data_IF_214170655687
#
_entry.id   IF_214170655687
#
_cell.length_a   1.000
_cell.length_b   1.000
_cell.length_c   1.000
_cell.angle_alpha   90.00
_cell.angle_beta   90.00
_cell.angle_gamma   90.00
#
_symmetry.space_group_name_H-M   'P 1'
#
loop_
_entity.id
_entity.type
_entity.pdbx_description
1 polymer ?
#
# COMPACT_ATOMS: atom_id res chain seq x y z
N UNK A 1 51.86 50.38 -41.29
CA UNK A 1 51.65 49.53 -40.43
C UNK A 1 50.69 49.35 -39.29
N UNK A 2 50.25 48.29 -39.51
CA UNK A 2 49.45 46.62 -38.81
C UNK A 2 47.71 47.31 -38.49
N UNK A 3 47.29 46.37 -38.79
CA UNK A 3 45.55 46.32 -38.65
C UNK A 3 45.16 45.92 -37.31
N UNK A 4 43.92 46.21 -36.46
CA UNK A 4 43.16 45.82 -35.79
C UNK A 4 42.01 44.92 -36.10
N UNK A 5 41.77 43.87 -36.20
CA UNK A 5 40.53 43.11 -35.95
C UNK A 5 39.98 43.24 -35.47
N UNK A 6 38.46 43.72 -34.98
CA UNK A 6 37.73 42.94 -33.86
C UNK A 6 37.22 41.44 -34.28
N UNK A 7 37.64 40.71 -33.62
CA UNK A 7 36.55 39.43 -34.05
C UNK A 7 35.70 39.48 -32.50
N UNK A 8 34.88 39.64 -33.11
CA UNK A 8 33.03 39.04 -32.52
C UNK A 8 33.47 38.19 -32.18
N UNK A 9 33.21 37.52 -31.03
CA UNK A 9 33.25 36.19 -30.35
C UNK A 9 31.63 35.85 -30.16
N UNK A 10 30.89 35.49 -30.81
CA UNK A 10 29.76 35.17 -30.23
C UNK A 10 30.00 34.17 -29.16
N UNK A 11 29.82 34.01 -27.73
CA UNK A 11 29.74 32.94 -27.13
C UNK A 11 28.24 32.61 -26.89
N UNK A 12 28.34 31.63 -27.74
CA UNK A 12 27.37 29.98 -27.26
C UNK A 12 27.30 30.15 -25.98
N UNK A 13 26.07 30.32 -25.56
CA UNK A 13 25.49 29.49 -24.15
C UNK A 13 25.06 28.85 -25.06
N UNK A 14 25.61 27.39 -24.59
CA UNK A 14 24.75 25.80 -24.47
C UNK A 14 24.29 26.06 -23.25
N UNK A 15 23.34 26.38 -22.83
CA UNK A 15 22.17 26.36 -22.23
C UNK A 15 22.47 24.15 -22.06
N UNK A 16 23.19 23.66 -21.82
CA UNK A 16 23.30 22.13 -21.08
C UNK A 16 22.04 22.32 -20.16
N UNK A 17 20.86 22.17 -20.29
CA UNK A 17 20.04 21.35 -19.28
C UNK A 17 21.04 20.20 -18.92
N UNK A 18 21.25 20.41 -17.55
CA UNK A 18 21.58 19.59 -16.32
C UNK A 18 20.84 18.93 -16.22
N UNK A 19 20.54 17.67 -17.00
CA UNK A 19 19.65 16.42 -16.72
C UNK A 19 19.52 16.13 -15.32
N UNK A 20 18.47 16.40 -14.90
CA UNK A 20 18.17 16.05 -13.24
C UNK A 20 18.67 14.36 -13.61
N UNK A 21 20.07 13.98 -12.50
CA UNK A 21 20.01 12.83 -12.61
C UNK A 21 19.53 12.18 -11.76
N UNK A 22 18.57 10.68 -12.05
CA UNK A 22 18.15 9.89 -10.95
C UNK A 22 18.73 8.52 -10.61
N UNK A 23 18.70 8.68 -9.15
CA UNK A 23 20.02 7.83 -8.36
C UNK A 23 19.05 6.41 -7.82
N UNK A 24 19.96 5.31 -7.99
CA UNK A 24 19.03 4.07 -8.09
C UNK A 24 19.81 3.46 -7.30
N UNK A 25 18.80 3.29 -5.73
CA UNK A 25 19.58 2.71 -4.67
C UNK A 25 19.03 1.15 -4.82
N UNK A 26 20.15 0.10 -4.36
CA UNK A 26 19.69 -1.06 -4.68
C UNK A 26 20.32 -2.02 -2.97
N UNK A 27 19.13 -3.17 -2.96
CA UNK A 27 18.97 -4.02 -1.92
C UNK A 27 20.56 -4.67 -1.67
N UNK A 28 21.07 -4.18 -0.55
CA UNK A 28 22.00 -5.13 0.25
C UNK A 28 21.31 -6.74 0.63
N UNK A 29 22.52 -7.44 0.30
CA UNK A 29 22.81 -8.68 0.87
C UNK A 29 23.64 -8.36 1.98
N UNK A 30 22.76 -8.97 3.04
CA UNK A 30 22.71 -8.92 4.65
C UNK A 30 24.37 -8.03 5.26
N UNK A 31 25.38 -8.74 4.41
CA UNK A 31 26.48 -7.94 4.66
C UNK A 31 27.76 -6.93 4.23
N UNK A 32 26.95 -6.04 3.33
CA UNK A 32 27.37 -4.83 3.02
C UNK A 32 27.04 -3.81 3.77
N UNK A 33 28.21 -2.45 3.46
CA UNK A 33 28.19 -1.55 4.33
C UNK A 33 27.70 -0.46 3.55
N UNK A 34 27.54 -0.41 2.26
CA UNK A 34 27.46 1.24 1.09
C UNK A 34 26.58 0.85 0.02
N UNK A 35 25.39 1.11 -0.38
CA UNK A 35 24.15 0.95 -1.18
C UNK A 35 25.21 1.04 -2.29
N UNK A 36 24.94 -0.31 -2.73
CA UNK A 36 25.63 0.00 -4.34
C UNK A 36 23.98 1.13 -5.13
N UNK A 37 24.91 2.04 -5.68
CA UNK A 37 24.49 3.03 -6.43
C UNK A 37 24.38 3.63 -7.83
N UNK A 38 23.25 3.31 -8.77
CA UNK A 38 23.45 3.80 -10.10
C UNK A 38 23.25 5.33 -10.41
N UNK A 39 23.68 5.96 -10.99
CA UNK A 39 23.14 7.25 -11.33
C UNK A 39 23.06 7.19 -12.93
N UNK A 40 22.30 8.34 -13.65
CA UNK A 40 21.92 8.49 -14.52
C UNK A 40 20.11 8.92 -14.97
N UNK A 41 19.73 8.08 -16.03
CA UNK A 41 18.26 8.62 -16.62
C UNK A 41 17.60 7.32 -16.46
N UNK A 42 16.69 7.14 -15.85
CA UNK A 42 15.44 6.37 -15.31
C UNK A 42 14.72 6.37 -16.91
N UNK A 43 14.45 5.10 -17.73
CA UNK A 43 14.02 5.08 -19.12
C UNK A 43 12.40 4.50 -18.61
N UNK A 44 12.70 3.45 -17.79
CA UNK A 44 11.45 2.51 -17.92
C UNK A 44 11.82 1.74 -16.11
N UNK A 45 10.77 1.83 -15.38
CA UNK A 45 10.42 0.81 -14.46
C UNK A 45 9.40 0.34 -14.05
N UNK A 46 9.06 -0.91 -14.59
CA UNK A 46 7.97 -2.21 -14.42
C UNK A 46 8.33 -2.70 -13.48
N UNK A 47 7.46 -3.73 -12.56
CA UNK A 47 7.06 -4.98 -11.96
C UNK A 47 8.53 -5.79 -11.98
N UNK A 48 8.97 -6.01 -13.06
CA UNK A 48 10.26 -6.88 -13.42
C UNK A 48 11.79 -6.23 -13.56
N UNK A 49 11.69 -5.18 -14.24
CA UNK A 49 12.64 -4.27 -14.35
C UNK A 49 12.48 -2.73 -14.29
N UNK A 50 14.14 -2.36 -13.90
CA UNK A 50 14.46 -0.99 -14.34
C UNK A 50 15.56 -1.12 -15.35
N UNK A 51 15.17 0.14 -15.98
CA UNK A 51 15.67 0.18 -17.38
C UNK A 51 16.54 1.71 -16.92
N UNK A 52 17.58 2.11 -17.40
CA UNK A 52 18.36 3.06 -17.00
C UNK A 52 19.83 3.54 -17.99
N UNK A 53 19.66 4.37 -18.09
CA UNK A 53 21.01 5.39 -19.15
C UNK A 53 21.64 5.78 -18.13
N UNK A 54 23.52 5.39 -18.01
CA UNK A 54 24.42 5.49 -16.92
C UNK A 54 25.00 6.57 -17.10
N UNK A 55 25.35 8.18 -16.59
CA UNK A 55 26.35 9.00 -16.53
C UNK A 55 26.78 8.23 -17.95
N UNK A 56 27.89 7.34 -18.38
CA UNK A 56 29.00 6.49 -19.55
C UNK A 56 28.21 6.53 -20.64
N UNK A 57 26.68 6.88 -20.85
CA UNK A 57 26.18 6.25 -21.67
C UNK A 57 25.87 5.06 -21.69
N UNK A 58 26.17 3.87 -20.84
CA UNK A 58 25.64 2.90 -20.64
C UNK A 58 24.05 2.66 -21.12
N UNK A 59 23.66 1.71 -21.14
CA UNK A 59 22.20 1.56 -21.09
C UNK A 59 22.59 -0.06 -20.40
N UNK A 60 21.49 0.14 -18.92
CA UNK A 60 21.71 -1.43 -18.03
C UNK A 60 20.12 -1.70 -17.86
N UNK A 61 19.92 -2.71 -17.12
CA UNK A 61 19.01 -3.11 -16.71
C UNK A 61 18.94 -4.05 -15.39
N UNK A 62 18.20 -3.30 -14.72
CA UNK A 62 18.25 -4.09 -13.12
C UNK A 62 17.30 -4.57 -12.48
N UNK A 63 16.82 -5.70 -12.42
CA UNK A 63 15.61 -6.44 -12.01
C UNK A 63 15.02 -5.66 -10.75
N UNK A 64 13.86 -5.90 -10.82
CA UNK A 64 12.97 -4.48 -10.07
C UNK A 64 13.10 -4.80 -8.61
N UNK A 65 13.24 -6.55 -8.35
CA UNK A 65 12.93 -6.87 -6.56
C UNK A 65 14.59 -6.73 -6.26
N UNK A 66 15.96 -6.44 -7.12
CA UNK A 66 17.19 -5.57 -6.38
C UNK A 66 17.05 -3.78 -6.27
N UNK A 67 15.96 -3.44 -6.80
CA UNK A 67 15.83 -1.81 -6.66
C UNK A 67 14.93 -1.72 -4.90
N UNK A 68 15.64 -0.75 -4.59
CA UNK A 68 15.20 -0.56 -2.90
C UNK A 68 14.71 0.91 -2.96
N UNK A 69 14.98 1.79 -4.05
CA UNK A 69 14.60 2.77 -4.08
C UNK A 69 15.26 3.66 -5.11
N UNK A 70 14.52 5.02 -6.15
CA UNK A 70 14.48 5.44 -6.77
C UNK A 70 14.48 7.14 -6.28
N UNK A 71 15.67 8.10 -6.21
CA UNK A 71 15.58 9.43 -6.31
C UNK A 71 15.59 9.98 -7.49
N UNK A 72 14.64 10.99 -7.52
CA UNK A 72 14.80 11.51 -8.60
C UNK A 72 14.47 13.13 -8.84
N UNK A 73 14.40 14.32 -9.39
CA UNK A 73 14.18 15.46 -9.27
C UNK A 73 12.85 15.84 -9.34
N UNK A 74 12.17 15.57 -8.56
CA UNK A 74 10.59 15.53 -8.15
C UNK A 74 9.99 17.21 -8.73
N UNK A 75 9.12 17.30 -8.96
CA UNK A 75 8.49 18.57 -9.50
C UNK A 75 8.10 19.04 -8.03
N UNK A 76 7.98 20.64 -8.00
CA UNK A 76 7.19 20.70 -6.67
C UNK A 76 6.20 20.87 -6.40
N UNK A 77 5.01 20.15 -7.17
CA UNK A 77 3.59 20.32 -7.11
C UNK A 77 3.39 18.32 -6.41
N UNK A 78 4.56 17.87 -7.12
CA UNK A 78 4.45 16.44 -6.51
C UNK A 78 5.47 15.97 -5.20
N UNK A 79 6.40 17.06 -4.90
CA UNK A 79 6.80 17.45 -3.21
C UNK A 79 5.76 17.69 -2.23
N UNK A 80 5.37 18.62 -2.92
CA UNK A 80 3.55 18.69 -2.30
C UNK A 80 2.63 18.21 -1.82
N UNK A 81 2.06 17.25 -2.90
CA UNK A 81 1.44 16.32 -2.83
C UNK A 81 1.96 15.30 -2.11
N UNK A 82 3.38 14.52 -1.92
CA UNK A 82 3.93 14.24 -0.75
C UNK A 82 3.64 14.62 0.67
N UNK A 83 3.99 16.25 0.80
CA UNK A 83 3.79 16.80 1.70
C UNK A 83 1.93 16.74 2.67
N UNK A 84 1.24 16.62 1.47
CA UNK A 84 -0.24 16.76 2.16
C UNK A 84 -0.54 14.93 2.38
N UNK A 85 -0.04 13.62 1.71
CA UNK A 85 -0.11 13.03 2.44
C UNK A 85 0.34 12.83 4.04
N UNK A 86 1.85 12.74 4.17
CA UNK A 86 1.82 13.05 5.03
C UNK A 86 1.16 13.85 6.20
N UNK A 87 0.46 14.77 6.05
CA UNK A 87 -0.48 15.64 7.07
C UNK A 87 -2.00 14.75 6.86
N UNK A 88 -2.00 13.55 5.79
CA UNK A 88 -3.26 13.25 6.15
C UNK A 88 -4.58 14.06 5.40
N UNK A 89 -4.35 14.74 4.73
CA UNK A 89 -4.69 15.82 3.34
C UNK A 89 -4.99 14.75 2.21
N UNK A 90 -5.64 13.65 2.00
CA UNK A 90 -5.88 13.47 1.23
C UNK A 90 -6.54 13.27 -0.01
N UNK A 91 -7.80 14.04 -0.04
CA UNK A 91 -8.30 14.44 -0.80
C UNK A 91 -8.04 15.96 -1.56
N UNK A 92 -7.09 16.61 -0.86
CA UNK A 92 -6.27 17.68 -1.84
C UNK A 92 -5.18 17.05 -2.24
N UNK A 93 -4.47 15.66 -1.52
CA UNK A 93 -3.21 15.50 -2.11
C UNK A 93 -3.53 14.19 -3.37
N UNK A 94 -4.68 13.67 -3.41
CA UNK A 94 -5.00 13.67 -4.64
C UNK A 94 -5.11 14.25 -6.19
N UNK A 95 -5.40 15.65 -5.81
CA UNK A 95 -5.92 16.55 -6.71
C UNK A 95 -4.29 16.89 -7.07
N UNK A 96 -3.41 16.93 -6.44
CA UNK A 96 -2.06 17.34 -6.41
C UNK A 96 -1.06 16.53 -7.50
N UNK A 97 -1.50 15.30 -6.84
CA UNK A 97 -1.23 14.05 -7.84
C UNK A 97 -2.03 13.98 -9.14
N UNK A 98 -2.79 14.10 -9.55
CA UNK A 98 -3.54 14.40 -10.83
C UNK A 98 -3.26 15.48 -11.58
N UNK A 99 -2.92 16.69 -10.68
CA UNK A 99 -2.05 17.64 -11.75
C UNK A 99 -0.45 17.44 -11.84
N UNK A 100 0.00 16.26 -11.17
CA UNK A 100 1.27 16.43 -11.25
C UNK A 100 1.35 15.13 -12.79
N UNK A 101 0.42 14.39 -12.57
CA UNK A 101 0.01 13.55 -13.43
C UNK A 101 -0.37 14.20 -14.99
N UNK A 102 -0.61 15.00 -15.25
CA UNK A 102 -0.76 15.71 -16.33
C UNK A 102 0.55 16.32 -17.21
N UNK A 103 1.18 16.87 -16.10
CA UNK A 103 2.51 17.15 -16.66
C UNK A 103 3.93 16.31 -16.76
N UNK A 104 3.40 15.29 -16.40
CA UNK A 104 4.83 14.42 -16.46
C UNK A 104 4.79 13.74 -17.36
N UNK A 105 6.02 13.39 -18.04
CA UNK A 105 6.02 12.28 -19.10
C UNK A 105 6.76 11.02 -19.26
N UNK A 106 7.28 11.02 -18.33
CA UNK A 106 8.11 9.72 -17.94
C UNK A 106 6.78 8.86 -17.26
N UNK A 107 7.08 7.29 -18.39
CA UNK A 107 5.80 6.27 -17.82
C UNK A 107 5.76 5.83 -16.55
N UNK A 108 7.16 5.34 -16.14
CA UNK A 108 7.35 4.84 -14.66
C UNK A 108 7.19 5.84 -13.69
N UNK A 109 6.78 7.26 -14.06
CA UNK A 109 6.77 8.44 -12.64
C UNK A 109 5.28 8.04 -12.28
N UNK A 110 4.08 8.28 -13.95
CA UNK A 110 2.80 8.03 -14.26
C UNK A 110 2.41 6.98 -13.54
N UNK A 111 2.90 5.97 -13.39
CA UNK A 111 2.58 4.78 -12.86
C UNK A 111 2.71 4.87 -11.51
N UNK A 112 3.79 5.33 -10.49
CA UNK A 112 3.97 5.62 -9.22
C UNK A 112 2.91 6.49 -9.14
N UNK A 113 2.53 7.62 -9.68
CA UNK A 113 1.10 8.36 -9.48
C UNK A 113 -0.40 8.35 -9.61
N UNK A 114 -0.39 7.22 -10.12
CA UNK A 114 -1.49 6.27 -10.32
C UNK A 114 -1.88 5.31 -9.07
N UNK A 115 -0.52 4.92 -8.47
CA UNK A 115 -0.59 4.14 -7.20
C UNK A 115 -0.28 5.33 -6.32
N UNK A 116 0.18 6.14 -6.02
CA UNK A 116 -0.29 7.32 -4.81
C UNK A 116 -1.81 7.68 -5.13
N UNK A 117 -2.34 8.23 -6.23
CA UNK A 117 -4.04 8.64 -6.48
C UNK A 117 -4.97 7.26 -5.79
N UNK A 118 -4.49 6.25 -6.13
CA UNK A 118 -5.41 4.67 -5.66
C UNK A 118 -5.25 4.55 -4.32
N UNK A 119 -4.27 5.10 -3.51
CA UNK A 119 -3.85 5.18 -2.45
C UNK A 119 -4.69 6.19 -1.06
N UNK A 120 -5.01 7.28 -1.76
CA UNK A 120 -5.34 8.27 -1.64
C UNK A 120 -7.04 7.74 -1.32
N UNK A 121 -7.78 7.76 -2.81
CA UNK A 121 -8.41 7.15 -2.49
C UNK A 121 -9.03 6.28 -1.81
N UNK A 122 -8.60 5.04 -1.55
CA UNK A 122 -8.96 4.18 -0.74
C UNK A 122 -8.89 5.11 1.07
N UNK A 123 -7.66 5.55 1.47
CA UNK A 123 -7.77 6.75 2.40
C UNK A 123 -9.17 7.35 2.86
N UNK A 124 -9.79 7.69 1.82
CA UNK A 124 -11.06 8.37 1.67
C UNK A 124 -11.95 7.40 1.63
N UNK A 125 -11.97 6.06 1.68
CA UNK A 125 -12.99 5.21 1.38
C UNK A 125 -13.49 4.86 0.21
N UNK A 126 -13.16 5.60 -0.96
CA UNK A 126 -13.64 5.52 -2.68
C UNK A 126 -12.84 4.23 -2.69
N UNK A 127 -13.33 3.29 -2.27
CA UNK A 127 -12.35 1.65 -2.92
C UNK A 127 -12.90 1.55 -4.20
N UNK A 128 -13.97 1.63 -4.65
CA UNK A 128 -14.59 1.69 -6.31
C UNK A 128 -13.67 2.59 -6.91
N UNK A 129 -13.49 3.68 -6.96
CA UNK A 129 -12.42 4.71 -7.14
C UNK A 129 -10.81 4.33 -7.44
N UNK A 130 -10.52 3.96 -6.17
CA UNK A 130 -9.15 3.10 -5.93
C UNK A 130 -9.06 2.11 -6.92
N UNK A 131 -9.88 1.13 -6.94
CA UNK A 131 -10.10 -0.14 -7.96
C UNK A 131 -9.24 0.55 -9.38
N UNK A 132 -11.15 1.12 -9.62
CA UNK A 132 -10.34 1.93 -10.87
C UNK A 132 -8.88 1.84 -11.55
N UNK A 133 -8.16 3.09 -10.26
CA UNK A 133 -6.84 3.53 -10.81
C UNK A 133 -5.92 2.40 -10.38
N UNK A 134 -6.16 1.59 -9.60
CA UNK A 134 -5.31 0.28 -10.04
C UNK A 134 -5.19 -0.58 -11.50
N UNK A 135 -6.27 -0.72 -11.49
CA UNK A 135 -6.91 -1.44 -12.31
C UNK A 135 -5.87 -0.61 -14.12
N UNK A 136 -6.19 0.53 -13.77
CA UNK A 136 -5.28 1.32 -15.39
C UNK A 136 -3.82 1.14 -14.82
N UNK A 137 -3.48 1.03 -13.27
CA UNK A 137 -1.85 0.77 -13.37
C UNK A 137 -1.46 -0.33 -13.80
N UNK A 138 -2.24 -1.68 -13.58
CA UNK A 138 -2.19 -2.69 -13.95
C UNK A 138 -2.37 -3.35 -15.65
N UNK A 139 -3.46 -2.49 -15.99
CA UNK A 139 -3.27 -2.30 -17.84
C UNK A 139 -1.89 -1.98 -18.11
N UNK A 140 -1.50 -1.11 -17.72
CA UNK A 140 0.24 -0.37 -17.93
C UNK A 140 1.41 -1.26 -17.41
N UNK A 141 1.09 -2.23 -16.76
CA UNK A 141 1.82 -3.02 -15.70
C UNK A 141 1.66 -4.33 -15.34
N UNK A 142 1.52 -5.36 -15.45
CA UNK A 142 0.60 -6.34 -14.61
C UNK A 142 1.20 -6.84 -14.04
N UNK A 143 2.61 -6.14 -13.98
CA UNK A 143 4.00 -7.19 -12.41
C UNK A 143 3.73 -6.00 -11.44
N UNK A 144 3.01 -4.83 -11.09
CA UNK A 144 3.51 -3.52 -10.67
C UNK A 144 3.76 -3.57 -9.11
N UNK A 145 4.86 -3.23 -8.91
CA UNK A 145 5.13 -2.79 -7.35
C UNK A 145 4.41 -2.77 -6.32
N UNK A 146 3.44 -2.01 -7.08
CA UNK A 146 2.93 -1.35 -5.91
C UNK A 146 1.26 -1.74 -5.65
N UNK A 147 1.72 -3.00 -5.64
CA UNK A 147 0.48 -4.19 -5.29
C UNK A 147 -0.42 -3.71 -3.90
N UNK A 148 0.23 -2.96 -2.81
CA UNK A 148 -0.49 -1.92 -1.65
C UNK A 148 -1.04 -1.15 -1.91
N UNK A 149 -1.12 -0.32 -3.31
CA UNK A 149 -2.46 0.05 -3.89
C UNK A 149 -3.41 -0.27 -4.27
N UNK A 150 -3.60 -1.40 -4.45
CA UNK A 150 -5.24 -2.69 -4.35
C UNK A 150 -5.84 -2.32 -3.52
N UNK A 151 -7.12 -2.21 -3.81
CA UNK A 151 -7.88 -2.22 -2.35
C UNK A 151 -8.42 -3.70 -2.16
N UNK A 152 -8.28 -3.85 -1.00
CA UNK A 152 -8.95 -5.13 -0.79
C UNK A 152 -9.51 -5.18 0.46
N UNK A 153 -10.50 -5.90 0.63
CA UNK A 153 -11.00 -5.84 2.04
C UNK A 153 -10.34 -6.99 2.77
N UNK A 154 -10.27 -6.47 4.11
CA UNK A 154 -9.99 -7.42 4.99
C UNK A 154 -10.59 -7.59 6.53
N UNK A 155 -11.80 -6.78 6.03
CA UNK A 155 -12.68 -7.14 7.14
C UNK A 155 -14.12 -7.32 6.76
N UNK A 156 -14.74 -8.01 7.47
CA UNK A 156 -16.16 -8.10 7.36
C UNK A 156 -17.05 -6.94 7.76
N UNK A 157 -17.87 -6.94 6.07
CA UNK A 157 -18.75 -5.57 5.75
C UNK A 157 -18.99 -5.71 4.95
N UNK A 158 -20.43 -5.38 4.69
CA UNK A 158 -21.38 -5.32 3.41
C UNK A 158 -20.89 -3.63 3.06
N UNK A 159 -20.68 -4.24 1.08
CA UNK A 159 -19.93 -2.91 0.56
C UNK A 159 -20.96 -1.77 0.50
N UNK A 160 -20.55 -0.60 -0.01
CA UNK A 160 -22.10 0.57 -0.44
C UNK A 160 -22.31 0.15 -1.80
N UNK A 161 -23.27 0.59 -2.34
CA UNK A 161 -24.14 0.24 -3.46
C UNK A 161 -22.96 0.44 -4.83
N UNK A 162 -22.12 1.91 -4.34
CA UNK A 162 -21.41 1.45 -5.77
C UNK A 162 -20.17 0.84 -5.64
N UNK A 163 -19.56 0.51 -4.11
CA UNK A 163 -18.58 -0.78 -4.59
C UNK A 163 -19.07 -1.77 -4.49
N UNK A 164 -20.22 -1.99 -4.42
CA UNK A 164 -21.04 -3.77 -4.91
C UNK A 164 -20.54 -3.87 -5.98
N UNK A 165 -21.47 -2.65 -6.83
CA UNK A 165 -21.71 -2.81 -8.43
C UNK A 165 -19.95 -2.89 -9.14
N UNK A 166 -18.97 -1.79 -8.41
CA UNK A 166 -17.87 -1.79 -9.02
C UNK A 166 -17.07 -3.31 -8.45
N UNK A 167 -17.16 -4.41 -7.74
CA UNK A 167 -16.73 -5.23 -7.49
C UNK A 167 -17.35 -6.62 -8.12
N UNK A 168 -18.33 -6.73 -8.18
CA UNK A 168 -18.96 -7.69 -9.46
C UNK A 168 -18.72 -7.18 -11.21
N UNK A 169 -18.62 -6.42 -11.61
CA UNK A 169 -17.61 -5.86 -12.64
C UNK A 169 -16.55 -5.77 -12.18
N UNK A 170 -15.84 -6.25 -11.75
CA UNK A 170 -14.48 -6.78 -11.20
C UNK A 170 -14.06 -8.15 -11.36
N UNK A 171 -15.26 -8.54 -10.91
CA UNK A 171 -15.36 -10.64 -10.47
C UNK A 171 -15.45 -10.55 -11.95
N UNK A 172 -16.04 -10.22 -12.88
CA UNK A 172 -16.36 -10.77 -14.61
C UNK A 172 -15.45 -10.53 -15.64
N UNK A 173 -14.52 -10.28 -15.08
CA UNK A 173 -13.01 -9.93 -15.92
C UNK A 173 -12.06 -10.76 -15.67
N UNK A 174 -12.24 -12.06 -16.25
CA UNK A 174 -11.67 -13.13 -16.31
C UNK A 174 -10.26 -13.11 -16.90
N UNK A 175 -10.11 -12.21 -17.58
CA UNK A 175 -8.53 -11.96 -18.00
C UNK A 175 -7.94 -11.38 -17.23
N UNK A 176 -8.06 -10.14 -15.80
CA UNK A 176 -7.44 -9.90 -15.13
C UNK A 176 -7.49 -10.60 -13.35
N UNK A 177 -6.51 -11.30 -13.22
CA UNK A 177 -6.34 -11.91 -11.83
C UNK A 177 -6.63 -10.58 -10.86
N UNK A 178 -6.03 -9.47 -10.68
CA UNK A 178 -6.20 -8.53 -9.47
C UNK A 178 -7.52 -7.92 -10.05
N UNK A 179 -8.10 -8.00 -10.76
CA UNK A 179 -9.76 -7.58 -10.72
C UNK A 179 -10.46 -8.94 -10.17
N UNK A 180 -10.35 -9.78 -10.74
CA UNK A 180 -10.85 -10.90 -9.50
C UNK A 180 -10.89 -10.77 -7.84
N UNK A 181 -9.45 -10.67 -8.26
CA UNK A 181 -9.08 -10.73 -6.51
C UNK A 181 -9.69 -9.53 -5.68
N UNK A 182 -9.69 -8.25 -6.38
CA UNK A 182 -10.48 -7.23 -5.83
C UNK A 182 -12.37 -7.02 -5.74
N UNK A 183 -12.65 -7.85 -6.77
CA UNK A 183 -14.03 -8.09 -6.63
C UNK A 183 -14.44 -9.13 -5.65
N UNK A 184 -13.75 -10.43 -6.05
CA UNK A 184 -14.19 -11.20 -4.71
C UNK A 184 -14.00 -11.15 -3.46
N UNK A 185 -12.64 -10.21 -3.05
CA UNK A 185 -12.75 -9.75 -1.64
C UNK A 185 -14.25 -8.94 -0.94
N UNK A 186 -14.51 -7.80 -1.99
CA UNK A 186 -15.29 -7.45 -1.40
C UNK A 186 -16.31 -8.00 -1.27
N UNK A 187 -16.93 -8.96 -2.05
CA UNK A 187 -18.14 -9.83 -1.81
C UNK A 187 -18.05 -10.86 -1.35
N UNK A 188 -16.96 -11.38 -0.74
CA UNK A 188 -17.12 -12.23 0.83
C UNK A 188 -18.14 -12.06 1.82
N UNK A 189 -18.86 -10.85 2.00
CA UNK A 189 -19.79 -10.73 2.66
C UNK A 189 -21.26 -10.22 2.32
N UNK A 190 -21.19 -10.44 0.84
CA UNK A 190 -22.43 -10.11 -0.07
C UNK A 190 -23.26 -11.01 -0.43
N UNK A 191 -24.25 -10.97 -0.86
CA UNK A 191 -25.34 -12.12 -1.63
C UNK A 191 -24.29 -13.11 -2.71
N UNK A 192 -23.18 -12.56 -3.37
CA UNK A 192 -22.53 -13.34 -3.84
C UNK A 192 -21.23 -14.33 -3.37
N UNK A 193 -21.33 -14.14 -2.33
CA UNK A 193 -20.54 -14.79 -1.29
C UNK A 193 -19.95 -16.01 -1.92
N UNK A 194 -20.75 -17.31 -2.61
CA UNK A 194 -20.57 -17.98 -3.11
C UNK A 194 -19.55 -17.96 -4.47
N UNK A 195 -20.29 -16.90 -5.15
CA UNK A 195 -19.55 -16.63 -6.33
C UNK A 195 -17.56 -16.32 -6.12
N UNK A 196 -17.49 -15.88 -4.70
CA UNK A 196 -16.58 -14.83 -4.39
C UNK A 196 -15.49 -16.16 -4.20
N UNK A 197 -16.17 -17.00 -3.17
CA UNK A 197 -15.24 -18.12 -2.57
C UNK A 197 -14.47 -18.81 -3.91
N UNK A 198 -15.51 -18.80 -5.06
CA UNK A 198 -15.43 -20.04 -6.16
C UNK A 198 -13.72 -19.51 -6.77
N UNK A 199 -14.18 -17.70 -7.00
CA UNK A 199 -12.74 -17.26 -7.93
C UNK A 199 -11.87 -17.37 -6.59
N UNK A 200 -11.63 -16.80 -5.78
CA UNK A 200 -10.53 -16.87 -4.53
C UNK A 200 -9.92 -18.61 -4.70
N UNK A 201 -10.59 -19.61 -4.65
CA UNK A 201 -9.91 -21.38 -4.93
C UNK A 201 -9.66 -21.15 -6.39
N UNK A 202 -9.78 -20.34 -7.33
CA UNK A 202 -9.36 -20.46 -8.36
C UNK A 202 -8.05 -19.75 -8.56
N UNK A 203 -8.07 -18.58 -8.28
CA UNK A 203 -7.15 -17.47 -8.37
C UNK A 203 -5.96 -18.69 -7.19
N UNK A 204 -5.66 -18.82 -6.40
CA UNK A 204 -5.19 -19.57 -5.18
C UNK A 204 -4.44 -20.87 -6.34
N UNK A 205 -5.09 -21.11 -7.03
CA UNK A 205 -4.47 -22.28 -8.10
C UNK A 205 -3.87 -21.94 -9.27
N UNK A 206 -4.29 -20.35 -10.14
CA UNK A 206 -3.84 -20.07 -11.22
C UNK A 206 -3.08 -18.71 -11.36
N UNK A 207 -3.38 -17.72 -10.18
CA UNK A 207 -2.69 -16.83 -10.49
C UNK A 207 -0.79 -16.94 -10.07
N UNK A 208 -0.54 -15.45 -10.48
CA UNK A 208 0.96 -15.13 -10.04
C UNK A 208 1.16 -15.30 -8.47
N UNK A 209 2.36 -15.77 -7.98
CA UNK A 209 3.10 -16.26 -6.83
C UNK A 209 2.35 -15.25 -5.53
N UNK A 210 2.30 -14.13 -5.76
CA UNK A 210 1.74 -12.59 -5.08
C UNK A 210 0.40 -12.96 -4.60
N UNK A 211 -0.55 -12.96 -6.10
CA UNK A 211 -1.90 -12.82 -5.65
C UNK A 211 -2.58 -14.24 -5.66
N UNK A 212 -1.86 -15.36 -5.51
CA UNK A 212 -2.40 -16.51 -5.22
C UNK A 212 -2.20 -16.32 -3.65
N UNK A 213 -1.12 -16.00 -3.07
CA UNK A 213 -1.01 -15.66 -1.47
C UNK A 213 -2.25 -14.99 -0.81
N UNK A 214 -2.48 -13.94 -1.74
CA UNK A 214 -3.43 -13.27 -1.35
C UNK A 214 -5.20 -13.34 -1.34
N UNK A 215 -5.24 -14.57 -2.15
CA UNK A 215 -6.29 -14.74 -2.85
C UNK A 215 -6.81 -15.90 -1.49
N UNK A 216 -5.30 -16.96 -1.14
CA UNK A 216 -5.20 -17.68 0.17
C UNK A 216 -5.86 -16.86 1.18
N UNK A 217 -4.88 -15.97 1.57
CA UNK A 217 -5.69 -15.07 2.97
C UNK A 217 -6.75 -14.65 2.83
N UNK A 218 -7.75 -14.28 1.63
CA UNK A 218 -8.52 -13.60 1.58
C UNK A 218 -9.79 -15.31 1.74
N UNK A 219 -9.26 -16.55 1.65
CA UNK A 219 -10.08 -17.40 1.94
C UNK A 219 -9.86 -17.90 3.42
N UNK A 220 -8.84 -16.94 4.26
CA UNK A 220 -9.07 -17.09 5.73
C UNK A 220 -9.93 -16.31 6.39
N UNK A 221 -10.73 -15.94 5.80
CA UNK A 221 -12.41 -15.10 6.56
C UNK A 221 -13.38 -15.81 6.00
N UNK A 222 -13.38 -17.16 5.32
CA UNK A 222 -14.35 -17.69 5.11
C UNK A 222 -14.31 -19.38 6.18
N UNK A 223 -13.37 -19.66 6.62
CA UNK A 223 -13.17 -20.24 7.54
C UNK A 223 -13.91 -20.66 8.81
N UNK A 224 -14.24 -21.60 8.70
CA UNK A 224 -15.36 -21.88 10.47
C UNK A 224 -14.48 -21.17 11.40
N UNK A 225 -15.12 -20.68 13.08
CA UNK A 225 -14.26 -20.14 13.69
C UNK A 225 -13.94 -22.18 14.63
N UNK A 226 -12.90 -22.33 14.57
CA UNK A 226 -11.85 -23.28 14.99
C UNK A 226 -11.14 -23.00 15.68
N UNK A 227 -10.69 -23.68 17.16
CA UNK A 227 -9.56 -23.16 17.56
C UNK A 227 -8.08 -23.48 16.95
N UNK A 228 -7.28 -22.54 16.76
CA UNK A 228 -5.82 -22.55 16.25
C UNK A 228 -4.72 -23.16 16.68
N UNK A 229 -4.15 -24.12 16.41
CA UNK A 229 -3.03 -24.75 16.71
C UNK A 229 -2.15 -23.97 16.25
N UNK A 230 -0.87 -24.25 17.37
CA UNK A 230 0.12 -23.38 17.24
C UNK A 230 0.78 -23.23 15.94
N UNK A 231 0.83 -24.37 15.41
CA UNK A 231 1.20 -25.05 14.11
C UNK A 231 1.00 -24.58 13.03
N UNK A 232 -0.49 -24.12 13.12
CA UNK A 232 -1.13 -23.56 11.98
C UNK A 232 -1.08 -22.18 11.95
N UNK A 233 -0.77 -21.36 13.46
CA UNK A 233 -0.44 -19.92 13.13
C UNK A 233 0.64 -19.74 13.00
N UNK A 234 1.73 -20.69 13.09
CA UNK A 234 3.35 -20.48 12.73
C UNK A 234 3.14 -20.60 11.13
N UNK A 235 2.49 -21.46 10.44
CA UNK A 235 2.08 -21.28 8.70
C UNK A 235 1.47 -20.29 8.49
N UNK A 236 0.63 -19.14 9.12
CA UNK A 236 0.06 -18.70 8.85
C UNK A 236 1.05 -17.69 8.70
N UNK A 237 1.69 -17.40 9.25
CA UNK A 237 2.75 -16.51 9.54
C UNK A 237 3.85 -16.18 8.64
N UNK A 238 4.12 -17.42 8.23
CA UNK A 238 5.18 -17.87 7.40
C UNK A 238 4.72 -17.44 6.26
N UNK A 239 3.53 -18.04 5.65
CA UNK A 239 2.94 -17.43 4.52
C UNK A 239 2.69 -16.06 4.44
N UNK A 240 2.44 -14.88 5.79
CA UNK A 240 2.76 -13.87 5.32
C UNK A 240 4.24 -13.35 5.13
N UNK A 241 5.07 -13.74 5.78
CA UNK A 241 6.40 -12.99 5.46
C UNK A 241 6.97 -13.63 4.11
N UNK A 242 6.33 -14.17 3.49
CA UNK A 242 6.54 -14.26 1.48
C UNK A 242 5.77 -13.49 1.18
N UNK A 243 4.66 -12.74 1.60
CA UNK A 243 4.24 -11.29 1.18
C UNK A 243 5.82 -10.23 0.85
N UNK A 244 5.60 -9.14 -0.15
CA UNK A 244 5.84 -7.93 -0.08
C UNK A 244 5.79 -7.19 1.46
N UNK A 245 6.62 -6.57 2.17
CA UNK A 245 6.20 -5.99 4.21
C UNK A 245 4.97 -4.55 3.24
N UNK A 246 5.00 -4.14 2.37
CA UNK A 246 3.66 -3.02 1.69
C UNK A 246 2.58 -3.76 1.50
N UNK A 247 2.37 -5.06 1.77
CA UNK A 247 0.68 -5.58 1.63
C UNK A 247 0.44 -6.62 2.44
N UNK A 248 1.42 -7.18 4.12
CA UNK A 248 1.40 -7.84 4.68
C UNK A 248 0.11 -7.36 6.11
N UNK A 249 0.19 -5.90 5.76
CA UNK A 249 -1.06 -5.10 6.93
C UNK A 249 -2.37 -6.28 7.33
N UNK A 250 -2.95 -6.33 5.97
CA UNK A 250 -4.60 -7.08 5.42
C UNK A 250 -4.36 -8.24 6.34
N UNK A 251 -3.35 -9.37 5.96
CA UNK A 251 -3.20 -10.28 6.33
C UNK A 251 -3.24 -10.74 7.78
N UNK A 252 -2.02 -9.74 8.36
CA UNK A 252 -1.93 -9.84 9.61
C UNK A 252 -3.07 -9.34 10.66
N UNK A 253 -3.90 -8.77 10.40
CA UNK A 253 -5.05 -7.81 10.58
C UNK A 253 -5.99 -9.22 10.79
N UNK A 254 -5.93 -10.23 10.21
CA UNK A 254 -6.70 -11.67 9.92
C UNK A 254 -6.02 -12.28 11.03
N UNK A 255 -4.75 -12.78 10.96
CA UNK A 255 -4.12 -13.45 11.91
C UNK A 255 -3.93 -12.53 13.28
N UNK A 256 -4.29 -11.91 13.29
CA UNK A 256 -4.81 -10.79 15.13
C UNK A 256 -6.13 -11.55 15.59
N UNK A 257 -7.31 -11.46 14.14
CA UNK A 257 -8.65 -12.14 14.31
C UNK A 257 -8.64 -13.00 14.76
N UNK A 258 -7.64 -14.43 14.26
CA UNK A 258 -7.69 -15.92 14.48
C UNK A 258 -6.94 -15.70 16.21
N UNK A 259 -6.07 -15.28 16.55
CA UNK A 259 -5.71 -15.08 17.75
C UNK A 259 -6.46 -14.48 18.97
N UNK A 260 -7.09 -13.29 18.64
CA UNK A 260 -8.53 -12.78 19.30
C UNK A 260 -9.49 -13.73 19.67
N UNK A 261 -9.57 -14.90 18.38
CA UNK A 261 -10.94 -15.43 18.92
C UNK A 261 -10.46 -16.76 19.80
N UNK A 262 -9.15 -16.99 19.32
CA UNK A 262 -8.59 -18.31 20.56
C UNK A 262 -8.04 -17.96 21.96
N UNK A 263 -8.71 -16.47 22.55
CA UNK A 263 -8.51 -15.86 23.58
C UNK A 263 -7.12 -15.55 23.51
N UNK A 264 -6.42 -15.66 22.81
CA UNK A 264 -4.49 -15.37 22.97
C UNK A 264 -4.37 -14.02 23.18
N UNK A 265 -4.57 -13.14 23.61
CA UNK A 265 -5.08 -11.70 23.85
C UNK A 265 -3.80 -11.08 23.50
N UNK A 266 -2.57 -11.11 24.31
CA UNK A 266 -1.34 -10.62 24.38
C UNK A 266 -0.44 -10.74 22.28
N UNK A 267 -0.54 -11.97 22.55
CA UNK A 267 -0.47 -12.74 20.74
C UNK A 267 -1.01 -11.30 19.78
N UNK A 268 -2.34 -11.74 20.04
CA UNK A 268 -2.96 -10.79 18.70
C UNK A 268 -2.78 -9.07 19.31
N UNK A 269 -2.89 -8.55 20.10
CA UNK A 269 -2.35 -7.62 20.41
C UNK A 269 -1.03 -7.07 19.71
N UNK A 270 -0.21 -8.18 20.13
CA UNK A 270 1.31 -7.66 18.85
C UNK A 270 1.25 -8.22 17.30
N UNK A 271 0.10 -8.35 17.08
CA UNK A 271 -0.23 -8.90 15.56
C UNK A 271 -0.65 -7.32 15.01
N UNK A 272 -1.84 -7.02 15.97
CA UNK A 272 -2.13 -5.65 15.80
C UNK A 272 -1.46 -4.64 15.35
N UNK A 273 -0.73 -4.56 16.94
CA UNK A 273 0.43 -3.18 16.78
C UNK A 273 1.44 -3.08 15.41
N UNK A 274 1.63 -4.21 15.17
CA UNK A 274 2.67 -4.93 13.68
C UNK A 274 2.24 -3.69 12.93
N UNK A 275 0.86 -3.45 12.58
CA UNK A 275 0.12 -2.77 11.09
C UNK A 275 0.85 -1.24 11.49
N UNK A 276 0.42 -0.20 12.33
CA UNK A 276 0.31 0.69 12.04
C UNK A 276 2.10 1.13 12.40
N UNK A 277 2.58 0.25 12.84
CA UNK A 277 4.73 0.70 13.15
C UNK A 277 4.87 0.60 12.06
N UNK A 278 4.56 -0.65 11.33
CA UNK A 278 5.43 -1.24 9.96
C UNK A 278 5.30 -0.85 9.00
N UNK A 279 3.50 -0.55 8.98
CA UNK A 279 2.80 0.02 7.23
C UNK A 279 1.90 0.96 8.03
N UNK A 280 1.73 2.30 7.71
CA UNK A 280 0.87 3.25 8.00
C UNK A 280 0.48 3.47 6.54
N UNK A 281 0.47 3.31 5.84
CA UNK A 281 0.04 3.82 4.12
C UNK A 281 -1.40 3.26 4.36
N UNK A 282 -1.85 2.55 5.09
CA UNK A 282 -3.84 2.32 5.18
C UNK A 282 -4.13 2.58 6.25
N UNK A 283 -4.59 4.12 6.33
CA UNK A 283 -4.80 4.42 7.44
C UNK A 283 -6.10 4.06 8.41
N UNK A 284 -7.18 3.32 7.73
CA UNK A 284 -8.45 3.42 7.76
C UNK A 284 -7.99 1.55 8.43
N UNK A 285 -6.98 1.01 7.94
CA UNK A 285 -6.67 -0.40 8.39
C UNK A 285 -6.14 -0.29 9.70
N UNK A 286 -5.30 0.82 9.70
CA UNK A 286 -4.06 1.29 10.87
C UNK A 286 -5.04 0.99 12.05
N UNK A 287 -6.02 2.28 11.82
CA UNK A 287 -6.90 2.72 13.04
C UNK A 287 -7.59 1.50 13.50
N UNK A 288 -8.14 0.72 12.85
CA UNK A 288 -8.82 -1.03 12.86
C UNK A 288 -8.09 -1.55 13.93
N UNK A 289 -6.95 -1.71 13.19
CA UNK A 289 -5.75 -2.70 13.83
C UNK A 289 -5.30 -2.04 15.22
N UNK A 290 -5.46 -0.59 15.74
CA UNK A 290 -5.20 0.11 16.69
C UNK A 290 -6.13 -0.28 17.69
N UNK A 291 -7.20 0.11 17.44
CA UNK A 291 -9.29 -0.19 18.20
C UNK A 291 -9.05 -1.48 18.37
N UNK A 292 -8.44 -2.42 17.73
CA UNK A 292 -8.40 -3.79 18.20
C UNK A 292 -7.36 -4.23 18.96
N UNK A 293 -6.11 -3.75 19.00
CA UNK A 293 -5.20 -3.83 20.16
C UNK A 293 -5.79 -3.35 21.19
N UNK A 294 -6.24 -2.01 21.27
CA UNK A 294 -6.72 -2.03 22.72
C UNK A 294 -8.00 -2.76 23.35
N UNK A 295 -8.72 -3.24 22.45
CA UNK A 295 -9.72 -4.34 23.70
C UNK A 295 -9.25 -5.44 23.76
N UNK A 296 -7.61 -5.68 22.92
CA UNK A 296 -7.40 -7.16 23.44
C UNK A 296 -6.38 -6.63 24.89
N UNK A 297 -6.06 -5.04 25.06
CA UNK A 297 -5.36 -5.03 26.16
C UNK A 297 -6.27 -4.44 27.35
N UNK A 298 -7.29 -4.08 27.12
CA UNK A 298 -8.01 -4.22 28.42
C UNK A 298 -8.75 -5.83 28.74
N UNK A 299 -8.63 -6.35 27.78
CA UNK A 299 -9.11 -8.10 28.18
C UNK A 299 -7.51 -8.64 29.17
N UNK A 300 -6.40 -8.27 29.03
CA UNK A 300 -5.50 -7.92 29.71
C UNK A 300 -4.71 -7.62 31.16
N UNK A 301 -6.06 -6.55 31.41
CA UNK A 301 -5.95 -5.88 32.34
C UNK A 301 -5.12 -4.64 32.13
N UNK A 302 -4.78 -4.17 31.04
CA UNK A 302 -4.16 -3.01 30.56
C UNK A 302 -4.49 -1.90 30.10
N UNK A 303 -5.56 -1.35 31.00
CA UNK A 303 -6.32 -0.48 30.07
C UNK A 303 -5.62 1.13 30.32
N UNK A 304 -4.35 1.61 30.89
CA UNK A 304 -3.98 2.74 30.79
C UNK A 304 -3.24 2.82 29.45
N UNK A 305 -2.45 1.56 28.72
CA UNK A 305 -1.79 1.19 27.35
C UNK A 305 -3.01 1.29 26.29
N UNK A 306 -4.39 0.65 26.27
CA UNK A 306 -5.17 0.86 25.60
C UNK A 306 -6.23 2.20 25.36
N UNK A 307 -6.03 2.89 26.52
CA UNK A 307 -6.59 4.62 26.41
C UNK A 307 -5.43 4.93 25.73
N UNK A 308 -4.06 4.46 25.92
CA UNK A 308 -3.37 5.55 24.86
C UNK A 308 -3.55 5.14 23.47
N UNK A 309 -3.99 3.84 22.50
CA UNK A 309 -4.29 3.59 21.53
C UNK A 309 -5.18 4.66 21.51
N UNK A 310 -5.92 4.38 21.67
CA UNK A 310 -7.42 4.93 22.07
C UNK A 310 -7.23 6.41 21.15
N UNK A 311 -6.90 7.32 22.51
CA UNK A 311 -6.39 8.78 22.24
C UNK A 311 -5.58 8.74 20.72
N UNK A 312 -4.76 7.70 20.24
CA UNK A 312 -4.02 7.85 19.22
C UNK A 312 -4.91 8.07 17.81
N UNK A 313 -5.99 6.70 18.02
CA UNK A 313 -7.43 7.11 17.35
C UNK A 313 -7.58 8.31 16.79
N UNK A 314 -7.92 8.62 18.22
CA UNK A 314 -8.90 9.75 17.97
C UNK A 314 -8.21 11.22 17.51
N UNK A 315 -6.92 11.24 17.65
CA UNK A 315 -5.96 12.28 17.40
C UNK A 315 -5.52 12.48 16.09
N UNK A 316 -5.11 11.12 15.49
CA UNK A 316 -4.35 11.02 14.54
C UNK A 316 -5.16 10.58 13.12
N UNK A 317 -6.10 9.58 13.49
CA UNK A 317 -7.05 8.56 12.45
C UNK A 317 -8.25 9.23 12.29
N UNK A 318 -7.98 10.74 12.11
CA UNK A 318 -10.04 11.23 12.27
C UNK A 318 -10.50 10.81 11.09
N UNK A 319 -10.08 10.99 9.77
CA UNK A 319 -11.04 9.87 8.89
C UNK A 319 -11.68 8.73 9.32
N UNK A 320 -11.21 8.40 9.70
CA UNK A 320 -11.81 6.67 10.43
C UNK A 320 -12.81 7.15 11.11
N UNK A 321 -14.00 7.94 10.57
CA UNK A 321 -14.63 8.63 11.79
C UNK A 321 -15.57 7.12 13.12
N UNK A 322 -15.84 6.19 12.15
CA UNK A 322 -16.46 5.05 12.97
C UNK A 322 -15.79 4.61 13.85
N UNK A 323 -14.35 3.79 13.61
CA UNK A 323 -13.45 3.93 14.48
C UNK A 323 -13.09 4.92 15.52
N UNK A 324 -12.93 6.02 15.34
CA UNK A 324 -12.56 7.12 15.98
C UNK A 324 -13.99 7.11 17.21
N UNK A 325 -14.83 7.01 16.93
CA UNK A 325 -16.61 7.09 17.82
C UNK A 325 -16.24 5.87 18.57
N UNK A 326 -16.04 4.60 18.61
CA UNK A 326 -15.95 3.67 19.72
C UNK A 326 -14.49 3.71 20.52
N UNK A 327 -13.32 3.96 19.67
CA UNK A 327 -12.12 4.61 20.59
C UNK A 327 -12.49 5.93 21.38
N UNK A 328 -13.41 6.62 21.08
CA UNK A 328 -14.21 7.56 22.24
C UNK A 328 -14.79 7.11 23.41
N UNK A 329 -15.54 6.57 22.84
CA UNK A 329 -17.03 5.91 23.65
C UNK A 329 -16.09 4.78 25.11
N UNK A 330 -14.97 3.67 23.99
CA UNK A 330 -13.93 3.11 25.04
C UNK A 330 -13.56 3.82 25.89
N UNK A 331 -12.69 4.75 25.73
CA UNK A 331 -11.81 5.94 26.68
C UNK A 331 -12.83 6.60 27.68
N UNK A 332 -13.63 7.13 27.55
CA UNK A 332 -15.19 7.34 28.55
C UNK A 332 -14.63 5.73 29.32
N UNK A 333 -15.66 5.02 28.67
CA UNK A 333 -15.97 3.73 29.52
C UNK A 333 -14.53 3.00 31.22
N UNK A 334 -13.41 3.00 30.16
CA UNK A 334 -12.62 3.12 30.70
C UNK A 334 -11.80 4.45 31.86
N UNK A 335 -12.71 5.41 31.87
CA UNK A 335 -12.07 6.41 32.50
C UNK A 335 -13.82 6.21 34.00
N UNK A 336 -14.36 5.75 34.08
CA UNK A 336 -15.61 5.26 34.57
C UNK A 336 -15.28 4.87 36.23
N UNK A 337 -14.25 3.67 35.94
CA UNK A 337 -13.65 2.85 37.14
C UNK A 337 -13.08 3.85 38.08
N UNK A 338 -13.46 4.81 38.52
CA UNK A 338 -13.36 4.98 39.78
C UNK A 338 -13.07 3.88 41.60
N UNK A 339 -11.47 4.38 41.96
CA UNK A 339 -11.38 2.80 42.94
C UNK A 339 -12.69 2.58 43.90
#
# INVERSE_FOLDING_TARGET
MNPFRLISFALLLVSGSAAAEDRVYLRHAADSRAPEVYVGDVNDYTGETLRMTTLSGRQIEIPAAKVAQVDSDWPAIMRQAQALVAQNKFAEAEIAFQEAYRGEMRSWVKRMLIAEMARCRRNLGRNDAAGDAFLALVASDPYTPYLDAMPLAWKTGEPDVNLHRAALAWLEKTDSPHAQLMGASFLLSAAERSQAIAALQQLRSTAPAELALLAEMQLWRTEPPTLQTSDRIAERRSKIERLPRSVQSGPRLLLGDALARDEQSEPAALEYLRIPILDNVDRPLAAEALLRAGKQLELLGRPVQAKRLYREIITDYTAANAIAREASARMEQAGGASP
#
